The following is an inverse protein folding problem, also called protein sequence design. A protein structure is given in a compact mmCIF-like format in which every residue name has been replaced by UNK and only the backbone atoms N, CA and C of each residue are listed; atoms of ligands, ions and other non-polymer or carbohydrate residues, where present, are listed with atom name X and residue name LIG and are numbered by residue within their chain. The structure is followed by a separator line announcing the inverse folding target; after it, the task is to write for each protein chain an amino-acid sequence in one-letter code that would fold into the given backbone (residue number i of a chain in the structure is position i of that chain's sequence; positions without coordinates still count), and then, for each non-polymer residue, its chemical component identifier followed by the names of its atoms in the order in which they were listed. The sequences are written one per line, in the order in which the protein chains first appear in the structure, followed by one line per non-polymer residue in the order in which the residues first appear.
data_IF_241747763100
#
_entry.id   IF_241747763100
#
_cell.length_a   1.000
_cell.length_b   1.000
_cell.length_c   1.000
_cell.angle_alpha   90.00
_cell.angle_beta   90.00
_cell.angle_gamma   90.00
#
_symmetry.space_group_name_H-M   'P 1'
#
loop_
_entity.id
_entity.type
_entity.pdbx_description
1 polymer ?
#
# COMPACT_ATOMS: atom_id res chain seq x y z
N UNK A 1 15.68 -17.59 3.92
CA UNK A 1 15.01 -16.70 4.06
C UNK A 1 15.45 -15.01 4.62
N UNK A 2 14.78 -14.14 4.62
CA UNK A 2 15.29 -13.06 5.62
C UNK A 2 14.53 -12.61 6.36
N UNK A 3 15.31 -12.56 7.87
CA UNK A 3 14.99 -12.45 9.04
C UNK A 3 14.12 -10.85 9.22
N UNK A 4 12.42 -10.73 9.14
CA UNK A 4 11.99 -9.56 9.49
C UNK A 4 12.29 -8.88 10.65
N UNK A 5 12.87 -9.43 11.80
CA UNK A 5 13.91 -9.05 12.88
C UNK A 5 14.47 -7.36 12.31
N UNK A 6 14.17 -6.63 13.30
CA UNK A 6 15.09 -5.53 13.71
C UNK A 6 14.41 -4.41 11.65
N UNK A 7 13.94 -4.79 10.61
CA UNK A 7 13.70 -4.08 10.00
C UNK A 7 12.51 -3.13 9.91
N UNK A 8 11.78 -2.80 11.32
CA UNK A 8 11.17 -2.22 11.87
C UNK A 8 11.47 -0.97 12.26
N UNK A 9 13.02 -1.01 12.72
CA UNK A 9 13.07 0.26 13.22
C UNK A 9 14.29 1.13 12.29
N UNK A 10 14.57 0.90 11.34
CA UNK A 10 15.42 1.52 10.27
C UNK A 10 14.58 2.35 9.32
N UNK A 11 15.38 3.51 9.19
CA UNK A 11 14.53 4.27 8.23
C UNK A 11 14.80 3.96 7.25
N UNK A 12 14.13 3.43 5.90
CA UNK A 12 14.01 2.95 4.27
C UNK A 12 15.04 4.22 3.51
N UNK A 13 14.68 5.45 3.99
CA UNK A 13 15.19 6.73 3.34
C UNK A 13 16.31 6.98 3.77
N UNK A 14 16.83 7.08 4.66
CA UNK A 14 18.54 7.50 5.32
C UNK A 14 18.98 6.35 5.95
N UNK A 15 18.30 5.23 6.20
CA UNK A 15 18.85 4.15 6.71
C UNK A 15 19.58 4.01 8.79
N UNK A 16 19.53 4.87 8.97
CA UNK A 16 19.28 5.70 10.57
C UNK A 16 18.38 4.53 11.20
N UNK A 17 18.99 3.97 12.13
CA UNK A 17 18.05 2.71 12.93
C UNK A 17 18.15 3.23 14.50
N UNK A 18 17.16 3.75 15.17
CA UNK A 18 16.56 4.11 16.04
C UNK A 18 15.25 3.47 16.74
N UNK A 19 15.54 2.64 17.95
CA UNK A 19 14.04 2.08 18.71
C UNK A 19 12.75 3.31 18.75
N UNK A 20 12.88 4.41 18.66
CA UNK A 20 11.93 5.60 18.99
C UNK A 20 10.97 5.77 17.48
N UNK A 21 11.93 5.51 16.68
CA UNK A 21 11.53 5.96 14.90
C UNK A 21 9.78 5.07 15.34
N UNK A 22 9.83 4.01 15.48
CA UNK A 22 8.10 3.48 15.43
C UNK A 22 7.39 3.70 16.92
N UNK A 23 7.05 4.82 16.92
CA UNK A 23 6.43 5.83 17.94
C UNK A 23 5.16 4.80 18.27
N UNK A 24 4.06 4.38 17.46
CA UNK A 24 3.29 3.10 17.60
C UNK A 24 2.57 1.73 16.26
N UNK A 25 1.71 1.16 16.64
CA UNK A 25 1.33 0.61 15.44
C UNK A 25 0.80 1.40 14.19
N UNK A 26 1.41 1.00 13.34
CA UNK A 26 1.25 1.70 12.19
C UNK A 26 1.27 3.18 12.01
N UNK A 27 2.35 4.06 12.83
CA UNK A 27 2.89 4.72 12.72
C UNK A 27 4.63 4.90 13.14
N UNK A 28 5.24 5.50 11.91
CA UNK A 28 7.07 5.83 11.86
C UNK A 28 7.16 7.00 12.14
N UNK A 29 8.19 7.68 12.61
CA UNK A 29 9.24 8.90 12.06
C UNK A 29 10.40 8.63 12.22
N UNK A 30 11.04 9.04 11.61
CA UNK A 30 12.58 9.22 11.27
C UNK A 30 13.22 10.78 12.01
N UNK A 31 13.25 10.84 12.53
CA UNK A 31 13.75 12.45 13.20
C UNK A 31 14.95 13.08 12.46
N UNK A 32 16.06 11.65 11.06
CA UNK A 32 16.94 12.53 10.78
C UNK A 32 16.63 12.81 9.59
N UNK A 33 15.92 12.54 8.84
CA UNK A 33 15.63 13.09 7.55
C UNK A 33 13.86 13.23 7.26
N UNK A 34 12.86 13.21 8.18
CA UNK A 34 11.90 13.62 8.11
C UNK A 34 10.99 12.56 7.67
N UNK A 35 11.44 11.12 7.68
CA UNK A 35 10.17 10.67 6.93
C UNK A 35 9.73 9.89 7.66
N UNK A 36 7.96 10.57 7.81
CA UNK A 36 6.60 10.11 8.36
C UNK A 36 5.80 9.13 6.96
N UNK A 37 5.82 7.71 7.92
CA UNK A 37 5.01 6.95 7.09
C UNK A 37 3.99 5.98 7.81
N UNK A 38 3.53 4.59 7.13
CA UNK A 38 2.97 3.67 8.11
C UNK A 38 4.40 3.03 8.52
N UNK A 39 4.41 2.05 9.77
CA UNK A 39 5.60 1.32 10.04
C UNK A 39 5.76 -0.06 9.35
N UNK A 40 4.64 -0.22 8.83
CA UNK A 40 4.37 -1.61 8.23
C UNK A 40 5.14 -1.45 6.68
N UNK A 41 4.73 -0.17 6.07
CA UNK A 41 5.40 -0.20 4.69
C UNK A 41 6.31 0.18 5.06
N UNK A 42 7.46 0.97 6.08
CA UNK A 42 8.82 1.27 6.70
C UNK A 42 9.58 -0.14 6.19
N UNK A 43 9.09 -1.33 6.76
CA UNK A 43 9.66 -2.27 7.21
C UNK A 43 9.39 -2.94 5.61
N UNK A 44 8.40 -2.73 4.58
CA UNK A 44 8.26 -3.72 3.63
C UNK A 44 8.61 -2.87 2.39
N UNK A 45 9.53 -2.04 2.82
CA UNK A 45 10.51 -1.23 2.08
C UNK A 45 11.92 -1.42 2.12
N UNK A 46 12.20 -1.67 3.56
CA UNK A 46 13.20 -2.45 4.00
C UNK A 46 13.92 -3.71 3.62
N UNK A 47 13.16 -4.68 3.45
CA UNK A 47 12.76 -5.76 3.41
C UNK A 47 12.96 -5.78 1.76
N UNK A 48 12.45 -4.89 0.80
CA UNK A 48 12.50 -4.91 -0.95
C UNK A 48 13.94 -4.75 -0.61
N UNK A 49 14.46 -3.33 -0.20
CA UNK A 49 15.88 -2.59 -0.43
C UNK A 49 17.00 -4.49 0.01
N UNK A 50 16.56 -4.85 0.53
CA UNK A 50 17.52 -6.33 1.21
C UNK A 50 17.51 -7.29 0.16
N UNK A 51 16.10 -8.12 -0.39
CA UNK A 51 16.06 -8.98 -1.31
C UNK A 51 16.82 -8.10 -2.42
N UNK A 52 15.94 -7.01 -2.56
CA UNK A 52 16.25 -6.28 -3.93
C UNK A 52 16.85 -4.90 -4.28
N UNK A 53 17.88 -4.75 -4.33
CA UNK A 53 18.67 -3.82 -3.85
C UNK A 53 18.92 -3.24 -4.99
N UNK A 54 18.52 -3.21 -6.41
CA UNK A 54 19.07 -2.75 -7.47
C UNK A 54 17.36 -3.01 -8.65
N UNK A 55 16.41 -2.97 -7.59
CA UNK A 55 15.15 -2.96 -8.67
C UNK A 55 15.06 -2.44 -9.49
N UNK A 56 14.78 -3.16 -10.85
CA UNK A 56 14.67 -2.41 -12.32
C UNK A 56 13.29 -1.70 -12.22
N UNK A 57 12.55 -0.25 -12.67
CA UNK A 57 12.05 0.40 -12.41
C UNK A 57 10.41 -0.32 -12.73
N UNK A 58 10.47 -1.82 -13.65
CA UNK A 58 9.27 -2.47 -13.20
C UNK A 58 9.20 -3.04 -11.76
N UNK A 59 9.82 -3.99 -11.23
CA UNK A 59 10.15 -4.65 -9.91
C UNK A 59 9.36 -3.60 -8.57
N UNK A 60 9.12 -2.54 -9.03
CA UNK A 60 8.36 -1.84 -7.94
C UNK A 60 6.53 -1.29 -8.65
N UNK A 61 6.29 -2.34 -9.46
CA UNK A 61 4.75 -2.49 -9.73
C UNK A 61 3.88 -3.05 -8.88
N UNK A 62 2.87 -2.57 -9.10
CA UNK A 62 1.80 -2.87 -8.23
C UNK A 62 1.61 -4.31 -8.40
N UNK A 63 2.55 -5.10 -9.32
CA UNK A 63 1.85 -6.61 -10.39
C UNK A 63 0.59 -6.26 -11.13
N UNK A 64 -0.07 -7.45 -11.62
CA UNK A 64 -1.56 -7.05 -11.66
C UNK A 64 -2.63 -7.01 -10.45
N UNK A 65 -2.47 -6.37 -9.90
CA UNK A 65 -4.21 -5.61 -9.40
C UNK A 65 -5.27 -6.83 -9.49
N UNK A 66 -5.69 -7.04 -8.21
CA UNK A 66 -6.86 -7.92 -8.86
C UNK A 66 -8.28 -6.82 -9.27
N UNK A 67 -8.57 -7.69 -10.31
CA UNK A 67 -9.92 -7.04 -11.08
C UNK A 67 -10.87 -7.31 -10.81
N UNK A 68 -11.54 -7.09 -9.70
CA UNK A 68 -12.76 -7.21 -8.94
C UNK A 68 -14.07 -6.99 -9.83
N UNK A 69 -15.14 -8.12 -10.33
CA UNK A 69 -16.31 -7.25 -10.58
C UNK A 69 -17.03 -6.52 -9.77
N UNK A 70 -16.85 -5.02 -9.88
CA UNK A 70 -17.97 -4.53 -9.46
C UNK A 70 -19.42 -4.47 -9.77
N UNK A 71 -20.26 -4.90 -8.83
CA UNK A 71 -21.90 -4.66 -8.47
C UNK A 71 -22.13 -3.77 -8.12
N UNK A 72 -22.78 -2.73 -8.57
CA UNK A 72 -23.17 -1.47 -8.06
C UNK A 72 -24.91 -1.79 -7.54
N UNK A 73 -25.09 -1.12 -6.53
CA UNK A 73 -26.74 -1.54 -6.30
C UNK A 73 -27.54 -0.39 -7.02
N UNK A 74 -28.56 -1.01 -7.41
CA UNK A 74 -29.28 -0.50 -8.46
C UNK A 74 -30.97 -0.11 -7.79
N UNK A 75 -30.73 1.08 -7.11
CA UNK A 75 -31.84 1.52 -6.42
C UNK A 75 -33.58 1.35 -6.80
N UNK A 76 -33.29 1.37 -7.98
CA UNK A 76 -34.58 1.48 -8.99
C UNK A 76 -35.23 -0.30 -9.11
N UNK A 77 -34.46 -1.32 -9.41
CA UNK A 77 -34.76 -2.63 -9.39
C UNK A 77 -34.43 -3.33 -7.83
N UNK A 78 -33.81 -2.54 -7.16
CA UNK A 78 -33.36 -3.26 -5.55
C UNK A 78 -32.54 -4.21 -5.58
N UNK A 79 -31.70 -3.94 -6.37
CA UNK A 79 -30.90 -5.33 -6.85
C UNK A 79 -29.50 -4.82 -7.28
N UNK A 80 -28.32 -5.60 -6.95
CA UNK A 80 -27.06 -5.75 -7.49
C UNK A 80 -26.43 -5.97 -8.63
N UNK A 81 -26.18 -4.72 -9.26
CA UNK A 81 -25.99 -4.80 -10.86
C UNK A 81 -24.53 -4.83 -11.27
N UNK A 82 -23.99 -5.02 -12.22
CA UNK A 82 -22.37 -4.36 -13.21
C UNK A 82 -22.20 -3.43 -13.26
N UNK A 83 -21.52 -2.86 -12.93
CA UNK A 83 -21.23 -1.32 -13.49
C UNK A 83 -21.59 -1.21 -14.97
N UNK A 84 -20.95 -1.81 -16.26
CA UNK A 84 -22.06 -1.65 -17.14
C UNK A 84 -23.28 -1.81 -17.68
N UNK A 85 -24.09 -1.87 -16.60
CA UNK A 85 -25.97 -1.65 -17.05
C UNK A 85 -25.92 -0.59 -16.05
N UNK A 86 -25.60 0.07 -15.12
CA UNK A 86 -25.84 1.14 -14.34
C UNK A 86 -25.49 2.60 -14.95
N UNK A 87 -24.63 2.45 -16.19
CA UNK A 87 -24.98 3.45 -16.52
C UNK A 87 -25.91 3.70 -17.85
N UNK A 88 -26.32 2.93 -18.09
CA UNK A 88 -27.17 3.45 -18.94
C UNK A 88 -28.76 3.83 -18.83
N UNK A 89 -29.10 4.15 -17.46
CA UNK A 89 -30.16 4.17 -16.49
C UNK A 89 -30.17 5.58 -16.58
N UNK A 90 -29.17 6.00 -16.74
CA UNK A 90 -29.14 7.51 -16.09
C UNK A 90 -29.69 8.76 -17.46
N UNK A 91 -29.89 8.24 -18.83
CA UNK A 91 -30.87 8.94 -19.51
C UNK A 91 -32.35 9.08 -19.45
N UNK A 92 -32.39 10.40 -18.53
CA UNK A 92 -33.83 10.79 -18.53
C UNK A 92 -33.67 12.06 -19.45
N UNK A 93 -35.53 11.97 -19.79
CA UNK A 93 -35.74 12.15 -21.24
C UNK A 93 -35.38 13.83 -21.11
#
# INVERSE_FOLDING_TARGET
SVSERDTSKSCSACGRTDDRQRVERGLYVCDECGLVANADSNGAENIRQKVLPNPRREDRDNGWLAQPAVRLFDRSEGGFAPREQVAQTNHEP
#
